data_IF_257112828776
#
_entry.id   IF_257112828776
#
_cell.length_a   1.000
_cell.length_b   1.000
_cell.length_c   1.000
_cell.angle_alpha   90.00
_cell.angle_beta   90.00
_cell.angle_gamma   90.00
#
_symmetry.space_group_name_H-M   'P 1'
#
loop_
_entity.id
_entity.type
_entity.pdbx_description
1 polymer ?
#
# COMPACT_ATOMS: atom_id res chain seq x y z
N UNK A 1 -41.24 13.04 -14.25
CA UNK A 1 -42.22 13.75 -13.27
C UNK A 1 -42.22 12.70 -12.62
N UNK A 2 -41.55 12.86 -11.40
CA UNK A 2 -41.48 13.67 -10.22
C UNK A 2 -39.73 12.87 -9.78
N UNK A 3 -38.65 13.41 -10.30
CA UNK A 3 -37.26 12.99 -9.68
C UNK A 3 -36.76 14.82 -8.51
N UNK A 4 -37.86 14.68 -7.62
CA UNK A 4 -37.29 15.72 -6.55
C UNK A 4 -35.87 16.25 -6.37
N UNK A 5 -35.03 16.85 -6.79
CA UNK A 5 -34.17 17.10 -6.39
C UNK A 5 -34.04 18.08 -5.13
N UNK A 6 -33.95 16.24 -4.26
CA UNK A 6 -33.79 17.26 -2.92
C UNK A 6 -32.06 17.42 -2.66
N UNK A 7 -31.57 18.12 -2.07
CA UNK A 7 -30.41 18.47 -1.62
C UNK A 7 -29.70 17.07 -0.92
N UNK A 8 -28.63 16.82 -1.28
CA UNK A 8 -27.67 15.53 -0.54
C UNK A 8 -27.30 16.69 0.81
N UNK A 9 -28.63 17.25 1.58
CA UNK A 9 -27.86 17.72 2.94
C UNK A 9 -26.65 16.20 3.74
N UNK A 10 -25.48 16.44 3.87
CA UNK A 10 -24.90 15.52 4.41
C UNK A 10 -25.34 16.28 5.95
N UNK A 11 -25.71 15.05 7.11
CA UNK A 11 -25.97 15.51 8.72
C UNK A 11 -24.65 15.28 9.19
N UNK A 12 -24.05 14.39 8.77
CA UNK A 12 -22.65 14.73 9.44
C UNK A 12 -22.05 15.61 9.09
N UNK A 13 -21.32 16.01 10.29
CA UNK A 13 -20.15 16.87 10.27
C UNK A 13 -19.06 16.90 9.42
N UNK A 14 -18.17 18.06 9.04
CA UNK A 14 -16.41 17.50 8.76
C UNK A 14 -16.59 16.00 7.81
N UNK A 15 -17.64 15.43 7.35
CA UNK A 15 -17.64 14.27 6.24
C UNK A 15 -16.64 15.38 4.90
N UNK A 16 -15.17 14.86 4.98
CA UNK A 16 -14.61 15.20 4.12
C UNK A 16 -14.40 14.66 2.56
N UNK A 17 -15.15 13.20 2.92
CA UNK A 17 -14.82 11.78 2.52
C UNK A 17 -15.80 11.85 1.27
N UNK A 18 -15.31 10.26 0.60
CA UNK A 18 -16.12 10.23 -0.55
C UNK A 18 -17.35 9.49 -0.12
N UNK A 19 -17.72 8.86 1.49
CA UNK A 19 -18.16 8.19 1.80
C UNK A 19 -19.37 8.75 2.20
N UNK A 20 -20.71 8.51 1.93
CA UNK A 20 -22.16 8.82 2.28
C UNK A 20 -22.23 8.55 3.92
N UNK A 21 -22.97 9.35 4.43
CA UNK A 21 -23.55 9.77 6.36
C UNK A 21 -23.89 8.20 6.20
N UNK A 22 -24.58 7.16 5.11
CA UNK A 22 -25.38 5.63 5.64
C UNK A 22 -24.07 4.84 5.70
N UNK A 23 -22.77 5.08 5.13
CA UNK A 23 -21.33 4.05 5.16
C UNK A 23 -20.72 4.46 6.29
N UNK A 24 -20.76 5.77 6.48
CA UNK A 24 -20.17 6.03 8.00
C UNK A 24 -20.95 5.58 9.20
N UNK A 25 -22.13 5.68 8.94
CA UNK A 25 -23.10 5.27 9.91
C UNK A 25 -23.21 3.54 10.11
N UNK A 26 -23.16 2.85 8.93
CA UNK A 26 -22.77 1.25 9.24
C UNK A 26 -21.47 0.61 9.49
N UNK A 27 -20.47 1.52 9.17
CA UNK A 27 -19.07 1.31 9.17
C UNK A 27 -18.87 1.60 11.09
N UNK A 28 -19.62 2.13 11.85
CA UNK A 28 -19.15 2.94 13.50
C UNK A 28 -19.99 2.27 13.97
N UNK A 29 -21.45 2.15 13.54
CA UNK A 29 -22.63 1.57 14.31
C UNK A 29 -23.19 0.07 13.69
N UNK A 30 -23.34 -0.48 12.97
CA UNK A 30 -23.51 -1.61 11.89
C UNK A 30 -24.89 -1.12 11.13
N UNK A 31 -25.24 -2.10 10.54
CA UNK A 31 -26.54 -2.07 9.26
C UNK A 31 -27.76 -1.67 10.56
N UNK A 32 -28.05 -2.70 11.47
CA UNK A 32 -28.94 -2.36 12.42
C UNK A 32 -29.88 -0.35 12.78
N UNK A 33 -28.08 -0.06 13.21
CA UNK A 33 -27.94 1.16 13.93
C UNK A 33 -29.02 2.12 12.37
N UNK A 34 -28.10 1.69 11.58
CA UNK A 34 -28.75 2.84 10.17
C UNK A 34 -30.15 2.39 9.68
N UNK A 35 -30.85 1.13 9.85
CA UNK A 35 -32.59 0.78 9.84
C UNK A 35 -33.16 1.77 10.79
N UNK A 36 -32.91 1.98 12.26
CA UNK A 36 -33.55 2.43 13.09
C UNK A 36 -33.25 4.23 12.98
N UNK A 37 -32.25 4.59 12.35
CA UNK A 37 -32.21 5.88 11.96
C UNK A 37 -33.30 6.15 10.95
N UNK A 38 -33.15 5.87 9.99
CA UNK A 38 -33.49 5.96 8.54
C UNK A 38 -35.54 5.78 9.40
N UNK A 39 -35.52 4.74 9.74
CA UNK A 39 -36.96 4.60 10.26
C UNK A 39 -37.35 5.76 11.28
N UNK A 40 -36.60 6.16 12.40
CA UNK A 40 -36.53 7.58 12.89
C UNK A 40 -36.56 9.31 12.43
N UNK A 41 -35.90 8.84 11.43
CA UNK A 41 -36.06 9.95 10.29
C UNK A 41 -37.21 10.36 9.39
N UNK A 42 -37.86 9.51 9.05
CA UNK A 42 -39.43 9.37 8.68
C UNK A 42 -40.18 9.60 9.62
N UNK A 43 -40.03 9.99 10.86
CA UNK A 43 -41.01 10.30 11.89
C UNK A 43 -40.72 11.89 12.04
N UNK A 44 -41.31 13.07 12.03
CA UNK A 44 -41.24 14.46 12.13
C UNK A 44 -41.03 15.04 13.47
N UNK A 45 -40.17 14.48 14.04
CA UNK A 45 -40.00 14.39 15.63
C UNK A 45 -38.97 14.44 16.09
N UNK A 46 -37.86 14.02 15.57
CA UNK A 46 -36.33 13.69 16.32
C UNK A 46 -35.15 14.89 15.58
N UNK A 47 -35.40 15.63 14.95
CA UNK A 47 -34.23 16.91 14.15
C UNK A 47 -32.97 16.95 15.50
N UNK A 48 -32.94 17.68 16.61
CA UNK A 48 -32.41 17.83 17.26
C UNK A 48 -31.55 16.45 17.85
N UNK A 49 -31.92 15.47 18.37
CA UNK A 49 -31.22 14.47 19.14
C UNK A 49 -30.22 13.72 17.65
N UNK A 50 -30.98 13.58 16.59
CA UNK A 50 -30.51 12.89 15.83
C UNK A 50 -29.11 13.73 14.99
N UNK A 51 -29.18 14.77 15.08
CA UNK A 51 -28.15 15.96 14.92
C UNK A 51 -26.80 15.54 15.74
N UNK A 52 -27.29 15.77 17.34
CA UNK A 52 -26.42 15.33 18.17
C UNK A 52 -24.98 14.16 18.02
N UNK A 53 -26.23 12.49 17.82
CA UNK A 53 -25.93 11.83 17.33
C UNK A 53 -24.98 11.60 16.11
N UNK A 54 -25.49 12.55 15.57
CA UNK A 54 -24.33 12.83 13.78
C UNK A 54 -23.28 13.79 14.19
N UNK A 55 -23.25 14.52 15.22
CA UNK A 55 -21.83 15.70 15.65
C UNK A 55 -21.20 14.47 16.22
N UNK A 56 -21.65 13.35 16.90
CA UNK A 56 -20.35 12.36 18.02
C UNK A 56 -20.19 11.72 16.60
N UNK A 57 -20.87 11.14 15.65
CA UNK A 57 -20.39 10.00 14.57
C UNK A 57 -19.22 10.75 13.97
N UNK A 58 -19.96 11.84 13.59
CA UNK A 58 -18.81 13.12 12.72
C UNK A 58 -17.26 13.24 13.36
N UNK A 59 -17.30 13.41 14.79
CA UNK A 59 -16.16 13.74 15.91
C UNK A 59 -14.89 12.36 15.77
N UNK A 60 -15.63 11.26 15.91
CA UNK A 60 -14.79 9.74 15.64
C UNK A 60 -14.74 9.60 13.97
N UNK A 61 -15.32 9.88 13.35
CA UNK A 61 -14.68 9.50 11.73
C UNK A 61 -13.98 10.63 11.25
N UNK A 62 -14.08 12.04 11.72
CA UNK A 62 -13.00 12.93 11.55
C UNK A 62 -11.27 12.44 11.89
N UNK A 63 -11.71 12.24 13.10
CA UNK A 63 -10.33 11.58 13.50
C UNK A 63 -9.95 10.26 13.15
N UNK A 64 -10.59 9.63 13.09
CA UNK A 64 -10.30 8.42 12.79
C UNK A 64 -9.67 8.51 10.49
N UNK A 65 -9.89 9.02 10.27
CA UNK A 65 -9.44 9.77 8.93
C UNK A 65 -8.46 10.68 8.98
N UNK A 66 -8.27 11.11 10.17
CA UNK A 66 -6.99 12.00 10.08
C UNK A 66 -5.66 12.21 10.82
N UNK A 67 -4.40 11.40 10.58
CA UNK A 67 -3.18 10.97 10.96
C UNK A 67 -3.43 12.55 12.07
N UNK A 68 -3.15 13.34 11.76
CA UNK A 68 -2.59 14.58 12.46
C UNK A 68 -3.65 14.76 13.61
N UNK A 69 -4.77 14.59 13.43
CA UNK A 69 -5.37 14.45 14.66
C UNK A 69 -5.68 13.09 15.96
N UNK A 70 -5.16 12.30 15.32
CA UNK A 70 -4.72 10.80 16.06
C UNK A 70 -3.37 11.13 16.77
N UNK A 71 -2.38 11.65 15.57
CA UNK A 71 -1.27 11.75 16.69
C UNK A 71 -1.39 13.13 17.86
N UNK A 72 -1.97 14.26 17.48
CA UNK A 72 -2.36 15.04 18.66
C UNK A 72 -3.30 14.70 20.05
N UNK A 73 -3.69 13.48 19.88
CA UNK A 73 -5.07 12.90 20.77
C UNK A 73 -3.55 11.45 21.43
N UNK A 74 -3.14 11.07 20.83
CA UNK A 74 -2.10 10.12 21.30
C UNK A 74 -0.90 10.96 21.98
N UNK A 75 -0.87 12.11 21.63
CA UNK A 75 0.81 12.56 22.46
C UNK A 75 -0.20 13.47 23.51
N UNK A 76 -1.43 13.70 23.76
CA UNK A 76 -2.29 14.48 24.64
C UNK A 76 -3.34 14.05 25.26
N UNK A 77 -3.03 13.50 26.48
CA UNK A 77 -4.21 12.61 27.21
C UNK A 77 -5.19 13.08 27.82
N UNK A 78 -5.03 14.74 27.95
CA UNK A 78 -5.90 15.86 28.38
C UNK A 78 -6.47 15.91 27.30
N UNK A 79 -6.31 16.41 26.07
CA UNK A 79 -7.18 16.34 24.98
C UNK A 79 -7.75 15.25 24.92
N UNK A 80 -7.57 14.46 24.54
CA UNK A 80 -7.95 12.91 24.34
C UNK A 80 -9.60 12.57 25.71
N UNK A 81 -9.02 12.93 26.96
CA UNK A 81 -10.12 13.06 27.45
C UNK A 81 -11.36 13.79 27.65
N UNK A 82 -10.55 15.15 27.23
CA UNK A 82 -12.04 15.81 27.16
C UNK A 82 -12.95 15.57 25.98
N UNK A 83 -12.34 15.40 24.39
CA UNK A 83 -12.96 14.86 23.63
C UNK A 83 -13.79 14.11 24.13
N UNK A 84 -13.54 12.34 24.51
CA UNK A 84 -14.24 11.68 25.07
C UNK A 84 -15.37 11.82 25.86
N UNK A 85 -14.90 12.49 26.94
CA UNK A 85 -15.89 13.77 27.90
C UNK A 85 -17.10 13.99 27.30
N UNK A 86 -16.83 14.97 26.10
CA UNK A 86 -17.69 15.71 25.35
C UNK A 86 -18.55 14.76 24.41
N UNK A 87 -18.23 13.57 24.04
CA UNK A 87 -19.03 12.87 23.15
C UNK A 87 -19.89 11.74 23.79
N UNK A 88 -19.26 11.84 25.04
CA UNK A 88 -20.70 10.84 26.31
C UNK A 88 -21.52 12.14 26.47
N UNK A 89 -21.43 13.25 26.85
CA UNK A 89 -22.01 14.07 27.57
C UNK A 89 -23.23 14.15 26.29
N UNK A 90 -22.84 14.36 24.78
CA UNK A 90 -24.12 14.51 23.90
C UNK A 90 -24.66 13.49 23.83
N UNK A 91 -24.39 12.35 24.26
CA UNK A 91 -25.39 11.23 24.14
C UNK A 91 -25.65 10.81 25.44
N UNK A 92 -25.77 11.46 26.30
CA UNK A 92 -26.56 11.69 27.73
C UNK A 92 -27.39 12.48 27.10
N UNK A 93 -26.96 13.94 26.62
CA UNK A 93 -28.52 15.02 26.16
C UNK A 93 -29.13 14.35 25.07
N UNK A 94 -28.86 13.37 24.32
CA UNK A 94 -29.65 12.92 23.41
C UNK A 94 -30.49 11.77 24.46
N UNK A 95 -30.06 10.89 25.08
CA UNK A 95 -31.08 9.97 25.86
C UNK A 95 -32.07 10.82 27.03
N UNK A 96 -31.58 12.33 27.41
CA UNK A 96 -32.57 12.59 27.95
C UNK A 96 -33.65 13.37 27.00
N UNK A 97 -33.61 13.67 26.12
CA UNK A 97 -34.73 13.84 25.39
C UNK A 97 -35.34 12.38 24.38
N UNK A 98 -35.65 11.58 24.84
CA UNK A 98 -35.98 10.31 24.29
C UNK A 98 -37.18 10.64 24.96
N UNK A 99 -38.81 10.21 24.16
CA UNK A 99 -40.14 10.37 24.17
C UNK A 99 -39.96 8.53 25.09
N UNK A 100 -40.84 8.34 25.66
CA UNK A 100 -41.76 6.97 25.79
C UNK A 100 -42.20 6.32 24.47
N UNK A 101 -42.56 6.61 23.59
CA UNK A 101 -43.12 6.13 22.59
C UNK A 101 -42.00 6.14 21.93
N UNK A 102 -40.45 6.09 21.76
CA UNK A 102 -39.42 6.35 20.88
C UNK A 102 -38.22 5.45 21.71
N UNK A 103 -38.65 5.22 22.85
CA UNK A 103 -37.55 4.73 24.13
C UNK A 103 -36.86 3.85 23.39
N UNK A 104 -37.06 2.87 23.14
CA UNK A 104 -36.67 1.27 22.73
C UNK A 104 -35.97 1.70 21.33
N UNK A 105 -36.05 2.11 20.46
CA UNK A 105 -35.17 2.55 19.06
C UNK A 105 -34.06 3.33 19.40
N UNK A 106 -34.38 5.15 20.08
CA UNK A 106 -33.64 5.81 20.69
C UNK A 106 -32.81 5.01 21.64
N UNK A 107 -33.24 4.06 22.54
CA UNK A 107 -31.66 3.31 23.41
C UNK A 107 -30.73 2.58 23.11
N UNK A 108 -31.40 1.78 21.86
CA UNK A 108 -30.60 1.00 21.13
C UNK A 108 -29.39 1.74 20.63
N UNK A 109 -29.59 2.96 19.39
CA UNK A 109 -29.11 3.98 18.85
C UNK A 109 -27.72 4.56 20.12
N UNK A 110 -28.24 5.28 20.68
CA UNK A 110 -27.14 5.33 21.70
C UNK A 110 -26.90 4.42 22.44
N UNK A 111 -27.33 3.19 22.79
CA UNK A 111 -26.04 2.04 23.19
C UNK A 111 -25.20 1.81 22.21
N UNK A 112 -25.47 1.59 20.78
CA UNK A 112 -24.16 1.48 20.04
C UNK A 112 -23.28 2.62 19.77
N UNK A 113 -24.04 3.53 19.85
CA UNK A 113 -23.27 4.53 19.64
C UNK A 113 -21.84 4.99 20.93
N UNK A 114 -22.44 4.54 22.03
CA UNK A 114 -21.55 4.39 23.76
C UNK A 114 -20.32 3.55 23.13
N UNK A 115 -20.89 2.20 22.68
CA UNK A 115 -19.72 0.96 21.86
C UNK A 115 -18.76 1.84 21.01
N UNK A 116 -19.31 2.39 20.54
CA UNK A 116 -18.55 3.10 19.37
C UNK A 116 -17.44 4.14 20.08
N UNK A 117 -17.69 5.20 20.67
CA UNK A 117 -17.21 5.98 21.66
C UNK A 117 -16.07 5.18 22.64
N UNK A 118 -16.53 4.19 22.59
CA UNK A 118 -15.73 3.00 23.69
C UNK A 118 -14.65 2.34 22.93
N UNK A 119 -14.58 2.43 21.71
CA UNK A 119 -14.09 1.47 21.25
C UNK A 119 -13.12 2.47 20.10
N UNK A 120 -13.27 3.56 20.24
CA UNK A 120 -12.84 4.77 19.75
C UNK A 120 -11.68 4.91 20.59
N UNK A 121 -11.89 5.09 21.98
CA UNK A 121 -11.04 5.62 22.83
C UNK A 121 -10.43 3.79 23.16
N UNK A 122 -10.48 3.09 22.95
CA UNK A 122 -9.85 2.25 23.41
C UNK A 122 -8.58 1.87 21.89
N UNK A 123 -9.02 2.57 20.95
CA UNK A 123 -8.10 2.63 20.11
C UNK A 123 -6.94 2.59 20.16
N UNK A 124 -6.69 3.81 20.84
CA UNK A 124 -5.55 4.90 20.79
C UNK A 124 -4.39 3.91 21.67
N UNK A 125 -5.18 3.39 23.03
CA UNK A 125 -3.86 2.33 23.87
C UNK A 125 -3.55 1.52 23.21
N UNK A 126 -4.51 1.17 22.21
CA UNK A 126 -3.76 -0.03 21.34
C UNK A 126 -2.91 0.36 20.48
N UNK A 127 -2.74 1.41 19.70
CA UNK A 127 -1.83 2.01 18.50
C UNK A 127 -1.00 2.63 19.49
N UNK A 128 -0.65 2.74 20.76
CA UNK A 128 -0.11 3.11 21.45
C UNK A 128 1.25 1.96 21.95
N UNK A 129 0.52 0.68 22.27
CA UNK A 129 0.79 -0.76 22.54
C UNK A 129 1.52 -1.11 21.41
N UNK A 130 1.08 -0.68 20.15
CA UNK A 130 1.73 -1.68 18.89
C UNK A 130 2.67 -0.66 18.44
N UNK A 131 2.60 0.59 18.41
CA UNK A 131 3.88 1.10 18.45
C UNK A 131 4.82 1.65 19.06
N UNK A 132 4.51 0.75 20.45
CA UNK A 132 5.93 0.45 21.44
C UNK A 132 6.10 -0.77 21.19
N UNK A 133 6.00 -1.89 20.57
CA UNK A 133 6.22 -3.12 19.74
C UNK A 133 6.32 -3.11 18.40
N UNK A 134 6.00 -2.18 17.40
CA UNK A 134 7.09 -2.11 16.64
C UNK A 134 8.46 -1.28 16.54
N UNK A 135 8.51 -0.38 17.20
CA UNK A 135 9.32 0.16 17.97
C UNK A 135 10.13 -0.74 18.07
N UNK A 136 10.04 -2.03 19.39
CA UNK A 136 11.52 -2.58 19.66
C UNK A 136 11.61 -4.07 18.53
N UNK A 137 10.99 -4.31 17.74
CA UNK A 137 10.77 -5.50 16.71
C UNK A 137 11.44 -4.97 15.29
N UNK A 138 11.04 -3.30 14.91
CA UNK A 138 11.70 -3.35 14.24
C UNK A 138 12.81 -2.61 14.16
N UNK A 139 12.97 -1.52 15.09
CA UNK A 139 14.39 -0.89 15.76
C UNK A 139 15.41 -1.50 15.60
N UNK A 140 15.53 -2.61 15.56
CA UNK A 140 16.34 -4.07 15.64
C UNK A 140 17.58 -3.90 14.08
N UNK A 141 16.63 -3.61 13.20
CA UNK A 141 16.99 -3.66 11.76
C UNK A 141 17.31 -2.01 10.93
N UNK A 142 16.35 -1.03 11.55
CA UNK A 142 16.80 -0.07 10.80
C UNK A 142 16.46 1.18 11.85
N UNK A 143 16.79 2.28 11.66
CA UNK A 143 16.95 3.65 12.46
C UNK A 143 15.59 4.19 13.13
N UNK A 144 15.54 4.51 13.93
CA UNK A 144 14.28 4.76 14.88
C UNK A 144 13.21 5.99 13.99
N UNK A 145 14.08 7.21 13.11
CA UNK A 145 13.37 8.10 12.15
C UNK A 145 13.20 7.41 10.52
N UNK A 146 13.48 6.47 10.27
CA UNK A 146 13.03 5.09 8.94
C UNK A 146 11.96 4.68 9.89
N UNK A 147 10.99 4.59 10.94
CA UNK A 147 9.75 4.53 11.71
C UNK A 147 9.01 5.44 11.84
N UNK A 148 8.10 5.70 10.87
CA UNK A 148 7.47 6.94 10.84
C UNK A 148 5.99 6.60 11.07
N UNK A 149 5.58 7.61 12.03
CA UNK A 149 4.13 6.96 12.21
C UNK A 149 3.02 8.65 11.88
N UNK A 150 3.98 9.66 11.38
CA UNK A 150 3.91 11.29 11.38
C UNK A 150 2.77 11.07 10.46
N UNK A 151 1.81 12.24 10.49
CA UNK A 151 0.61 12.35 9.56
C UNK A 151 1.39 12.92 8.25
N UNK A 152 2.41 13.44 8.06
CA UNK A 152 3.22 13.64 6.46
C UNK A 152 3.21 12.17 5.99
N UNK A 153 4.03 11.62 6.71
CA UNK A 153 4.43 9.95 5.99
C UNK A 153 3.18 9.46 5.87
N UNK A 154 2.12 9.08 6.76
CA UNK A 154 0.82 8.63 6.20
C UNK A 154 0.26 8.92 5.58
N UNK A 155 -0.24 10.22 5.43
CA UNK A 155 -0.89 10.83 3.94
C UNK A 155 -0.17 10.86 2.55
N UNK A 156 1.07 11.01 2.88
CA UNK A 156 1.90 10.71 1.34
C UNK A 156 1.93 9.48 0.50
N UNK A 157 1.57 8.59 1.83
CA UNK A 157 1.32 7.14 1.20
C UNK A 157 0.29 6.12 1.48
N UNK A 158 -1.10 6.97 1.06
CA UNK A 158 -2.06 6.42 1.38
C UNK A 158 -2.65 5.88 0.41
N UNK A 159 -1.62 6.63 -0.94
CA UNK A 159 -2.58 6.56 -2.44
C UNK A 159 -1.42 6.05 -2.85
N UNK A 160 -1.56 5.61 -4.61
CA UNK A 160 -1.45 5.96 -5.95
C UNK A 160 -1.88 7.23 -6.62
N UNK A 161 -1.25 6.50 -7.57
CA UNK A 161 -1.98 7.47 -9.42
C UNK A 161 -3.54 7.65 -9.67
N UNK A 162 -4.11 6.48 -9.00
CA UNK A 162 -5.56 6.27 -8.85
C UNK A 162 -6.40 6.72 -8.23
N UNK A 163 -5.86 7.52 -7.21
CA UNK A 163 -6.14 8.37 -6.42
C UNK A 163 -6.91 8.12 -5.05
N UNK A 164 -6.72 6.33 -4.87
CA UNK A 164 -8.25 5.65 -4.15
C UNK A 164 -7.65 5.72 -2.30
N UNK A 165 -8.12 6.11 -1.77
CA UNK A 165 -7.59 6.35 -0.15
C UNK A 165 -8.46 5.60 0.59
N UNK A 166 -8.24 4.32 0.72
CA UNK A 166 -8.88 3.47 1.41
C UNK A 166 -9.09 3.24 2.97
N UNK A 167 -7.61 3.17 3.12
CA UNK A 167 -7.07 3.15 4.64
C UNK A 167 -5.54 4.32 4.87
N UNK A 168 -5.60 4.79 6.17
CA UNK A 168 -4.14 4.98 6.22
C UNK A 168 -3.17 3.46 6.49
N UNK A 169 -2.02 3.83 6.28
CA UNK A 169 -0.90 3.01 6.62
C UNK A 169 -0.87 3.21 8.16
N UNK A 170 -0.47 2.02 8.92
CA UNK A 170 -0.31 1.84 10.30
C UNK A 170 1.05 2.74 10.89
N UNK A 171 2.28 2.38 9.55
CA UNK A 171 3.50 2.89 9.58
C UNK A 171 3.89 2.61 8.29
N UNK A 172 4.99 3.94 8.13
CA UNK A 172 5.64 3.50 7.02
C UNK A 172 7.36 3.61 6.91
N UNK A 173 7.65 3.00 6.39
CA UNK A 173 9.54 1.98 6.78
C UNK A 173 10.22 2.95 5.63
N UNK A 174 11.36 3.40 5.81
CA UNK A 174 12.16 4.44 4.92
C UNK A 174 13.58 3.52 5.26
N UNK A 175 13.79 2.33 4.80
CA UNK A 175 14.93 1.98 5.10
C UNK A 175 16.56 2.79 4.32
N UNK A 176 17.20 2.83 5.45
CA UNK A 176 18.42 3.22 4.23
C UNK A 176 19.16 2.37 3.51
N UNK A 177 19.70 1.32 3.87
CA UNK A 177 19.90 -0.06 2.72
C UNK A 177 19.51 -1.22 2.79
N UNK A 178 19.35 -1.85 1.70
CA UNK A 178 18.57 -3.24 1.28
C UNK A 178 18.88 -4.13 2.44
N UNK A 179 20.34 -4.02 2.70
CA UNK A 179 20.55 -5.46 3.84
C UNK A 179 19.61 -5.16 5.21
N UNK A 180 18.68 -4.07 5.23
CA UNK A 180 17.75 -4.23 6.27
C UNK A 180 16.15 -4.57 6.01
N UNK A 181 16.12 -4.74 4.80
CA UNK A 181 14.74 -5.76 4.06
C UNK A 181 14.26 -6.95 4.85
N UNK A 182 15.00 -7.48 4.98
CA UNK A 182 14.98 -9.15 5.31
C UNK A 182 14.44 -8.99 6.92
N UNK A 183 15.20 -7.76 7.80
CA UNK A 183 14.74 -8.13 9.46
C UNK A 183 13.53 -7.23 9.27
N UNK A 184 13.06 -5.96 8.21
CA UNK A 184 11.89 -5.47 8.27
C UNK A 184 10.51 -6.34 7.99
N UNK A 185 11.02 -7.54 6.96
CA UNK A 185 9.62 -8.21 6.56
C UNK A 185 9.70 -9.39 7.57
N UNK A 186 10.55 -9.93 8.20
CA UNK A 186 10.15 -10.48 9.13
C UNK A 186 9.55 -9.81 10.08
N UNK A 187 9.73 -8.50 10.47
CA UNK A 187 8.91 -7.66 11.62
C UNK A 187 7.74 -7.56 11.41
N UNK A 188 7.75 -7.00 10.20
CA UNK A 188 6.24 -7.12 9.93
C UNK A 188 5.16 -7.91 9.81
N UNK A 189 5.39 -8.95 9.51
CA UNK A 189 5.02 -10.63 9.36
C UNK A 189 4.87 -10.87 11.11
N UNK A 190 5.70 -10.73 11.77
CA UNK A 190 5.63 -11.13 13.24
C UNK A 190 4.60 -9.98 13.99
N UNK A 191 4.59 -8.97 13.60
CA UNK A 191 3.66 -8.00 14.19
C UNK A 191 2.12 -7.95 13.70
N UNK A 192 2.09 -8.92 12.67
CA UNK A 192 0.91 -9.19 12.05
C UNK A 192 0.17 -7.87 10.84
N UNK A 193 1.44 -7.33 10.45
CA UNK A 193 1.09 -6.07 9.75
C UNK A 193 1.01 -6.41 7.92
N UNK A 194 0.42 -6.11 7.18
CA UNK A 194 0.44 -6.45 5.83
C UNK A 194 1.10 -5.23 5.27
N UNK A 195 2.46 -6.26 4.39
CA UNK A 195 3.36 -5.24 3.92
C UNK A 195 3.06 -5.08 2.47
N UNK A 196 3.42 -3.83 2.52
CA UNK A 196 3.00 -2.96 1.18
C UNK A 196 4.27 -2.46 0.37
N UNK A 197 5.36 -2.93 -0.70
CA UNK A 197 6.59 -2.53 -1.16
C UNK A 197 5.58 -0.90 -1.74
N UNK A 198 6.49 -0.22 -1.76
CA UNK A 198 6.56 1.11 -2.89
C UNK A 198 7.56 1.71 -3.03
N UNK A 199 7.40 2.26 -4.36
CA UNK A 199 8.19 3.38 -4.59
C UNK A 199 7.64 4.48 -4.81
N UNK A 200 8.16 5.04 -5.88
CA UNK A 200 7.22 6.82 -6.25
C UNK A 200 5.81 6.99 -6.45
N UNK A 201 5.03 5.99 -6.10
CA UNK A 201 3.38 5.77 -5.78
C UNK A 201 3.22 5.76 -7.18
N UNK A 202 3.27 5.76 -8.49
CA UNK A 202 3.10 5.83 -9.72
C UNK A 202 1.80 5.02 -10.42
N UNK A 203 1.66 4.20 -9.19
CA UNK A 203 0.94 3.24 -10.03
C UNK A 203 -0.57 3.06 -10.20
N UNK A 204 -1.70 2.48 -10.89
CA UNK A 204 -2.60 3.29 -12.08
C UNK A 204 -3.86 1.49 -11.32
N UNK A 205 -3.72 1.14 -10.18
CA UNK A 205 -4.47 -0.03 -10.14
C UNK A 205 -4.88 -0.24 -8.77
N UNK A 206 -3.86 -0.07 -7.76
CA UNK A 206 -3.93 0.35 -6.41
C UNK A 206 -3.17 -0.75 -5.58
N UNK A 207 -2.18 -1.09 -6.57
CA UNK A 207 -1.10 -2.20 -6.30
C UNK A 207 -0.23 -1.53 -4.89
N UNK A 208 0.21 -0.08 -4.46
CA UNK A 208 0.07 0.36 -3.32
C UNK A 208 -0.38 1.44 -2.53
N UNK A 209 -2.02 1.15 -2.52
CA UNK A 209 -3.09 1.49 -1.86
C UNK A 209 -3.23 0.37 -0.26
N UNK A 210 -3.43 1.27 0.99
CA UNK A 210 -3.58 0.40 1.82
C UNK A 210 -4.95 0.33 1.85
N UNK A 211 -5.26 -1.05 2.15
CA UNK A 211 -6.52 -2.09 2.08
C UNK A 211 -6.80 -1.97 3.26
N UNK A 212 -6.15 -2.02 5.03
CA UNK A 212 -5.70 -2.32 6.01
C UNK A 212 -5.53 -1.51 6.57
N UNK A 213 -6.02 -0.63 7.73
CA UNK A 213 -5.57 0.19 8.78
C UNK A 213 -3.97 -0.90 9.71
N UNK A 214 -3.97 -2.01 9.72
CA UNK A 214 -2.91 -2.83 9.85
C UNK A 214 -2.07 -3.27 8.75
N UNK A 215 -1.18 -2.35 7.78
CA UNK A 215 -0.09 -2.10 7.29
C UNK A 215 0.90 -1.52 7.02
N UNK A 216 2.21 -2.14 6.87
CA UNK A 216 2.99 -1.21 6.78
C UNK A 216 3.68 -0.99 5.54
N UNK A 217 3.62 0.48 5.25
CA UNK A 217 4.04 0.92 4.12
C UNK A 217 5.84 0.69 4.06
N UNK A 218 6.84 -0.01 2.72
CA UNK A 218 8.01 -0.24 3.01
C UNK A 218 8.21 0.92 1.28
N UNK A 219 8.42 2.11 1.96
CA UNK A 219 9.16 3.12 0.57
C UNK A 219 10.90 2.71 0.66
N UNK A 220 10.70 2.44 -0.21
CA UNK A 220 12.36 1.77 -1.32
C UNK A 220 13.14 3.27 -2.18
N UNK A 221 12.39 4.43 -2.30
CA UNK A 221 12.77 5.64 -2.40
C UNK A 221 13.87 5.99 -2.24
N UNK A 222 14.46 5.61 -1.27
CA UNK A 222 16.47 6.01 -0.51
C UNK A 222 17.01 4.90 -1.26
N UNK A 223 16.59 3.62 -1.60
CA UNK A 223 17.74 2.78 -2.14
C UNK A 223 18.00 3.23 -3.39
N UNK A 224 19.13 3.84 -3.22
CA UNK A 224 18.81 5.31 -5.12
C UNK A 224 20.39 4.46 -5.49
N UNK A 225 21.20 3.54 -5.10
CA UNK A 225 22.61 3.63 -5.66
C UNK A 225 22.31 2.74 -6.84
N UNK A 226 23.02 3.92 -8.18
CA UNK A 226 23.42 3.86 -9.60
C UNK A 226 24.74 3.29 -10.07
N UNK A 227 24.92 2.90 -10.97
CA UNK A 227 25.91 2.35 -11.19
C UNK A 227 26.18 2.71 -12.17
N UNK A 228 27.73 2.88 -13.02
CA UNK A 228 27.71 3.28 -14.47
C UNK A 228 27.28 2.00 -15.50
N UNK A 229 27.36 2.67 -16.62
CA UNK A 229 26.98 1.20 -18.09
C UNK A 229 28.33 0.25 -18.07
N UNK A 230 28.09 -1.11 -18.00
CA UNK A 230 29.38 -1.50 -17.50
C UNK A 230 29.17 -2.44 -18.72
N UNK A 231 29.92 -3.20 -19.74
CA UNK A 231 30.21 -4.43 -20.53
C UNK A 231 30.51 -5.84 -19.49
N UNK A 232 29.39 -6.38 -19.52
CA UNK A 232 29.46 -7.82 -18.69
C UNK A 232 29.27 -9.04 -19.56
N UNK A 233 29.94 -10.06 -19.43
CA UNK A 233 29.56 -11.18 -19.93
C UNK A 233 28.82 -11.86 -18.89
N UNK A 234 26.97 -12.22 -19.59
CA UNK A 234 26.23 -12.55 -19.01
C UNK A 234 26.37 -14.28 -19.24
N UNK A 235 25.79 -14.84 -17.97
CA UNK A 235 25.45 -16.01 -17.81
C UNK A 235 25.26 -16.97 -18.92
N UNK A 236 25.81 -17.93 -20.12
CA UNK A 236 25.20 -18.20 -20.80
C UNK A 236 25.39 -17.79 -22.05
N UNK A 237 26.45 -16.17 -22.25
CA UNK A 237 26.53 -15.56 -23.10
C UNK A 237 27.92 -15.70 -23.11
N UNK A 238 28.76 -15.62 -25.05
CA UNK A 238 30.06 -16.09 -25.28
C UNK A 238 30.40 -14.20 -25.51
N UNK A 239 30.09 -13.71 -25.35
CA UNK A 239 29.99 -12.19 -25.92
C UNK A 239 29.71 -10.80 -24.39
N UNK A 240 30.13 -9.41 -24.21
CA UNK A 240 29.63 -9.00 -23.49
C UNK A 240 28.66 -7.94 -23.59
N UNK A 241 28.02 -7.68 -23.17
CA UNK A 241 27.15 -6.56 -23.34
C UNK A 241 26.65 -5.48 -22.45
N UNK A 242 26.26 -4.35 -22.78
CA UNK A 242 25.96 -3.49 -22.05
C UNK A 242 24.78 -3.62 -20.47
N UNK A 243 24.99 -3.40 -19.68
CA UNK A 243 24.34 -3.27 -18.32
C UNK A 243 24.43 -2.41 -17.67
N UNK A 244 23.54 -2.16 -16.34
CA UNK A 244 23.82 -1.14 -15.51
C UNK A 244 22.76 -1.61 -14.17
N UNK A 245 23.71 -1.36 -13.05
CA UNK A 245 23.03 -1.97 -11.89
C UNK A 245 22.47 -0.38 -11.41
N UNK A 246 21.53 -0.83 -10.78
CA UNK A 246 20.69 0.00 -10.41
C UNK A 246 19.98 -0.36 -8.78
N UNK A 247 19.63 0.41 -7.59
CA UNK A 247 19.03 -0.13 -6.57
C UNK A 247 17.62 0.10 -6.97
N UNK A 248 16.31 -0.29 -6.25
CA UNK A 248 14.70 -0.17 -6.15
C UNK A 248 13.96 1.20 -5.85
N UNK A 249 14.88 2.05 -5.55
CA UNK A 249 14.49 3.11 -5.31
C UNK A 249 14.93 4.07 -6.55
N UNK A 250 15.85 3.67 -7.00
CA UNK A 250 16.44 4.73 -8.30
C UNK A 250 14.94 5.20 -9.00
N UNK A 251 14.80 6.26 -9.83
CA UNK A 251 14.23 7.16 -10.51
C UNK A 251 14.37 6.68 -12.15
N UNK A 252 13.21 6.36 -12.62
CA UNK A 252 13.84 5.69 -14.02
C UNK A 252 14.48 6.82 -15.07
N UNK A 253 14.12 7.78 -14.67
CA UNK A 253 14.64 8.88 -16.01
C UNK A 253 15.91 9.35 -15.49
N UNK A 254 16.50 8.81 -14.53
CA UNK A 254 17.88 8.78 -13.77
C UNK A 254 18.98 7.72 -14.79
N UNK A 255 18.46 6.45 -14.94
CA UNK A 255 19.27 4.94 -15.28
C UNK A 255 18.50 5.80 -16.75
N UNK A 256 17.46 5.79 -17.17
CA UNK A 256 18.11 5.87 -19.01
C UNK A 256 19.21 7.53 -19.29
N UNK A 257 18.88 8.47 -18.43
CA UNK A 257 20.32 9.47 -18.58
C UNK A 257 21.18 8.81 -18.47
N UNK A 258 21.47 8.23 -17.75
CA UNK A 258 23.01 6.99 -17.39
C UNK A 258 23.04 6.30 -19.04
N UNK A 259 22.19 5.68 -19.12
CA UNK A 259 22.18 4.78 -20.08
C UNK A 259 22.53 5.43 -21.86
N UNK A 260 21.94 6.81 -22.01
CA UNK A 260 21.74 7.51 -22.71
C UNK A 260 23.60 8.32 -22.94
N UNK A 261 23.94 8.89 -21.68
CA UNK A 261 25.55 9.06 -21.67
C UNK A 261 26.47 8.49 -22.27
N UNK A 262 26.36 7.21 -22.11
CA UNK A 262 27.24 5.97 -22.31
C UNK A 262 26.62 5.41 -24.04
N UNK A 263 25.69 6.52 -24.56
CA UNK A 263 25.52 5.96 -25.97
C UNK A 263 24.65 4.90 -26.28
N UNK A 264 23.93 4.11 -25.14
CA UNK A 264 22.75 3.35 -25.07
C UNK A 264 21.61 3.65 -24.78
N UNK A 265 20.59 2.79 -25.17
CA UNK A 265 19.26 3.35 -24.68
C UNK A 265 18.74 2.64 -23.68
N UNK A 266 18.04 3.11 -22.47
CA UNK A 266 17.14 2.26 -21.89
C UNK A 266 15.74 1.76 -22.29
N UNK A 267 15.40 0.74 -22.52
CA UNK A 267 13.97 0.24 -22.87
C UNK A 267 12.51 1.06 -22.29
N UNK A 268 13.23 0.69 -21.01
CA UNK A 268 11.58 0.64 -19.92
C UNK A 268 11.36 2.14 -19.91
N UNK A 269 10.24 3.15 -20.51
CA UNK A 269 9.87 3.98 -20.86
C UNK A 269 8.71 5.10 -20.46
N UNK A 270 8.04 3.76 -18.87
CA UNK A 270 6.87 4.50 -18.53
C UNK A 270 6.32 6.04 -18.37
N UNK A 271 5.36 6.51 -19.25
CA UNK A 271 4.92 7.97 -18.84
C UNK A 271 5.19 8.92 -17.86
N UNK A 272 5.12 7.60 -16.56
CA UNK A 272 5.90 8.29 -15.07
C UNK A 272 6.94 8.31 -15.29
N UNK A 273 8.29 7.84 -16.06
CA UNK A 273 9.77 7.78 -15.90
C UNK A 273 10.13 8.47 -14.93
N UNK A 274 9.83 10.03 -15.25
CA UNK A 274 10.63 11.27 -14.05
C UNK A 274 9.96 11.01 -12.55
N UNK A 275 9.25 10.13 -12.48
CA UNK A 275 8.85 9.50 -10.99
C UNK A 275 8.78 8.10 -10.54
N UNK A 276 8.46 7.25 -11.37
CA UNK A 276 8.46 6.21 -11.36
C UNK A 276 10.24 5.41 -11.09
N UNK A 277 10.00 4.46 -10.04
CA UNK A 277 11.14 3.83 -9.68
C UNK A 277 11.52 2.64 -10.28
N UNK A 278 12.90 2.09 -10.51
CA UNK A 278 12.93 0.67 -11.04
C UNK A 278 12.44 -0.58 -10.34
N UNK A 279 12.69 -0.35 -8.94
CA UNK A 279 11.66 -1.51 -8.39
C UNK A 279 10.14 -1.59 -8.59
N UNK A 280 9.54 -0.69 -8.56
CA UNK A 280 7.97 -0.51 -9.06
C UNK A 280 8.16 -1.06 -10.89
N UNK A 281 8.80 -0.47 -11.42
CA UNK A 281 8.99 -0.99 -13.37
C UNK A 281 9.40 -2.50 -13.20
N UNK A 282 9.88 -2.85 -12.35
CA UNK A 282 10.34 -4.31 -12.55
C UNK A 282 9.14 -5.48 -11.76
N UNK A 283 8.53 -4.96 -10.68
CA UNK A 283 7.48 -5.40 -9.70
C UNK A 283 5.83 -5.49 -11.13
N UNK A 284 5.91 -4.76 -11.26
CA UNK A 284 4.83 -4.21 -12.37
C UNK A 284 5.06 -4.72 -14.04
N UNK A 285 6.00 -5.12 -14.15
CA UNK A 285 6.92 -5.58 -15.72
C UNK A 285 6.28 -3.99 -16.37
N UNK A 286 6.78 -2.95 -16.24
CA UNK A 286 6.50 -1.68 -17.02
C UNK A 286 7.21 -2.04 -18.49
N UNK A 287 6.27 -1.47 -19.34
CA UNK A 287 6.37 -1.06 -20.55
C UNK A 287 6.38 0.20 -20.79
N UNK A 288 5.97 0.66 -21.96
CA UNK A 288 5.94 2.42 -22.58
C UNK A 288 6.20 2.74 -24.22
N UNK A 289 6.45 3.71 -24.90
CA UNK A 289 6.29 3.22 -26.10
C UNK A 289 7.60 2.72 -27.04
N UNK A 290 8.45 2.86 -26.36
CA UNK A 290 9.69 1.76 -26.79
C UNK A 290 9.75 0.28 -26.61
N UNK A 291 8.54 0.24 -25.94
CA UNK A 291 8.46 -1.67 -25.79
C UNK A 291 8.01 -1.97 -27.22
N UNK A 292 7.58 -1.62 -27.73
CA UNK A 292 7.11 -2.28 -29.37
C UNK A 292 8.69 -2.57 -29.90
N UNK A 293 9.76 -1.98 -29.74
CA UNK A 293 11.01 -2.50 -30.43
C UNK A 293 11.76 -3.69 -29.08
N UNK A 294 11.89 -2.50 -28.09
CA UNK A 294 12.93 -3.49 -27.13
C UNK A 294 11.87 -4.38 -26.16
N UNK A 295 10.57 -4.38 -25.85
CA UNK A 295 10.04 -5.12 -25.07
C UNK A 295 9.79 -4.78 -23.10
N UNK A 296 9.17 -4.91 -22.45
CA UNK A 296 8.71 -4.58 -21.73
C UNK A 296 10.17 -4.80 -20.22
N UNK A 297 10.06 -4.32 -19.17
CA UNK A 297 11.11 -4.24 -18.30
C UNK A 297 11.77 -6.08 -17.77
N UNK A 298 11.10 -7.43 -18.06
CA UNK A 298 10.85 -8.67 -18.14
C UNK A 298 11.70 -8.53 -19.09
N UNK A 299 11.93 -8.31 -20.20
CA UNK A 299 12.28 -8.79 -21.43
C UNK A 299 14.25 -7.58 -21.24
N UNK A 300 14.17 -6.90 -20.50
CA UNK A 300 15.95 -6.29 -20.03
C UNK A 300 16.58 -6.56 -19.33
N UNK A 301 15.77 -7.39 -18.39
CA UNK A 301 16.20 -7.67 -17.20
C UNK A 301 17.54 -8.62 -17.66
N UNK A 302 18.66 -8.76 -16.85
CA UNK A 302 19.72 -9.19 -16.67
C UNK A 302 19.43 -10.23 -15.41
N UNK A 303 19.47 -9.68 -14.53
CA UNK A 303 18.86 -10.40 -12.73
C UNK A 303 17.95 -9.03 -11.97
N UNK A 304 17.44 -9.48 -11.06
CA UNK A 304 17.07 -8.73 -10.14
C UNK A 304 17.31 -9.71 -8.39
N UNK A 305 17.24 -8.46 -7.43
CA UNK A 305 17.30 -9.53 -6.20
C UNK A 305 15.88 -8.85 -5.78
N UNK A 306 15.17 -9.57 -4.38
CA UNK A 306 14.32 -9.26 -3.72
C UNK A 306 14.60 -10.45 -2.61
N UNK A 307 13.57 -9.49 -1.66
CA UNK A 307 13.17 -10.28 0.04
C UNK A 307 11.83 -11.13 -0.22
N UNK A 308 12.41 -12.56 0.09
CA UNK A 308 10.88 -13.68 0.36
C UNK A 308 9.80 -13.41 2.26
N UNK A 309 8.77 -13.57 1.38
CA UNK A 309 8.04 -13.29 3.33
C UNK A 309 8.52 -14.08 4.67
N UNK A 310 9.84 -15.24 4.22
CA UNK A 310 10.34 -15.63 5.35
C UNK A 310 11.59 -14.92 5.49
N UNK A 311 11.71 -13.93 4.74
CA UNK A 311 12.47 -12.43 4.78
C UNK A 311 14.25 -13.39 4.48
N UNK A 312 14.22 -14.26 3.47
CA UNK A 312 15.50 -14.21 2.92
C UNK A 312 15.65 -13.63 1.60
N UNK A 313 17.14 -13.45 1.18
CA UNK A 313 17.63 -13.06 -0.60
C UNK A 313 16.73 -14.03 -1.18
N UNK A 314 16.69 -13.56 -1.79
CA UNK A 314 16.14 -14.32 -3.70
C UNK A 314 16.83 -13.74 -4.54
N UNK A 315 17.69 -13.92 -5.20
CA UNK A 315 18.57 -13.47 -6.35
C UNK A 315 17.82 -14.45 -7.43
N UNK A 316 17.58 -13.25 -8.77
CA UNK A 316 17.17 -14.10 -10.07
C UNK A 316 18.05 -13.79 -11.32
N UNK A 317 18.26 -15.05 -11.88
CA UNK A 317 19.32 -14.56 -13.15
C UNK A 317 18.83 -15.18 -14.15
N UNK A 318 18.65 -14.24 -15.30
CA UNK A 318 18.53 -14.46 -16.54
C UNK A 318 19.59 -15.37 -17.00
N UNK A 319 19.64 -16.89 -17.66
CA UNK A 319 20.36 -17.36 -18.08
C UNK A 319 20.15 -17.44 -19.96
N UNK A 320 21.07 -16.93 -21.08
CA UNK A 320 20.95 -17.25 -21.97
C UNK A 320 20.12 -16.24 -22.78
N UNK A 321 20.21 -14.63 -21.82
CA UNK A 321 19.45 -13.84 -22.38
C UNK A 321 19.27 -13.44 -23.92
N UNK A 322 18.42 -13.30 -24.55
CA UNK A 322 18.44 -12.86 -25.64
C UNK A 322 18.73 -11.79 -26.36
N UNK A 323 18.79 -10.51 -25.77
CA UNK A 323 18.74 -9.28 -25.97
C UNK A 323 17.82 -8.74 -27.35
N UNK A 324 16.58 -9.28 -26.74
CA UNK A 324 15.43 -9.44 -27.46
C UNK A 324 13.82 -9.44 -26.96
N UNK A 325 13.10 -9.74 -27.27
CA UNK A 325 11.79 -10.17 -26.53
C UNK A 325 11.71 -11.62 -26.09
N UNK A 326 11.17 -11.72 -24.61
CA UNK A 326 11.17 -13.19 -24.05
C UNK A 326 10.72 -13.89 -24.65
N UNK A 327 9.18 -13.46 -25.56
CA UNK A 327 8.57 -14.30 -26.06
C UNK A 327 9.15 -14.90 -27.43
N UNK A 328 10.41 -14.64 -28.04
CA UNK A 328 10.99 -14.62 -29.45
C UNK A 328 11.58 -15.76 -29.02
N UNK A 329 11.84 -16.27 -27.98
CA UNK A 329 12.35 -17.38 -27.16
C UNK A 329 12.16 -19.07 -27.24
N UNK A 330 12.20 -20.07 -27.75
CA UNK A 330 11.64 -21.33 -27.14
C UNK A 330 11.50 -21.25 -26.00
N UNK A 331 12.53 -21.23 -25.00
CA UNK A 331 12.51 -21.21 -23.39
C UNK A 331 12.95 -19.81 -23.22
N UNK A 332 12.67 -19.74 -22.13
CA UNK A 332 14.09 -18.72 -20.93
C UNK A 332 14.10 -19.30 -19.84
N UNK A 333 14.88 -18.80 -19.53
CA UNK A 333 15.60 -20.06 -18.27
C UNK A 333 16.20 -19.06 -17.47
N UNK A 334 16.04 -18.96 -16.23
CA UNK A 334 16.06 -18.17 -14.78
C UNK A 334 16.44 -19.13 -13.89
N UNK A 335 17.95 -18.50 -13.19
CA UNK A 335 18.50 -19.36 -11.81
C UNK A 335 17.81 -18.49 -11.08
N UNK A 336 17.28 -19.17 -10.02
CA UNK A 336 16.40 -18.29 -8.45
C UNK A 336 17.88 -19.56 -7.49
N UNK A 337 18.34 -18.41 -6.63
CA UNK A 337 18.97 -18.65 -5.40
C UNK A 337 18.32 -17.77 -4.08
N UNK A 338 18.00 -18.53 -2.84
CA UNK A 338 17.98 -18.36 -1.98
C UNK A 338 19.09 -18.37 -0.90
N UNK A 339 19.08 -17.36 -0.28
CA UNK A 339 19.82 -17.29 0.65
C UNK A 339 19.75 -16.62 2.41
N UNK A 340 20.11 -16.93 3.17
CA UNK A 340 19.48 -16.72 4.79
C UNK A 340 20.00 -15.01 5.13
N UNK A 341 18.29 -14.17 4.98
CA UNK A 341 18.54 -12.96 5.55
C UNK A 341 19.53 -12.33 6.33
N UNK A 342 19.99 -13.23 7.08
CA UNK A 342 20.63 -12.93 8.37
C UNK A 342 22.52 -12.40 7.78
N UNK A 343 22.67 -12.69 6.88
CA UNK A 343 24.04 -12.70 5.99
C UNK A 343 23.39 -12.03 4.73
N UNK A 344 24.84 -11.81 4.59
CA UNK A 344 24.63 -10.88 3.16
C UNK A 344 24.59 -11.64 2.08
N UNK A 345 23.77 -11.23 0.55
CA UNK A 345 23.11 -12.24 -0.24
C UNK A 345 24.26 -13.15 -1.05
N UNK A 346 24.11 -14.29 -0.98
CA UNK A 346 25.03 -15.80 -1.64
C UNK A 346 25.45 -15.93 -0.87
N UNK A 347 26.19 -15.28 0.51
CA UNK A 347 27.10 -15.90 1.70
C UNK A 347 26.43 -17.61 1.77
N UNK A 348 25.11 -17.84 2.17
CA UNK A 348 24.26 -18.66 3.25
C UNK A 348 23.38 -19.23 2.55
N UNK A 349 23.59 -19.85 1.45
CA UNK A 349 22.62 -20.31 0.27
C UNK A 349 21.73 -21.58 1.41
N UNK A 350 20.55 -21.53 0.61
CA UNK A 350 19.19 -21.94 1.47
C UNK A 350 19.21 -23.36 0.28
N UNK A 351 18.82 -22.53 -0.80
CA UNK A 351 18.49 -23.55 -1.74
C UNK A 351 18.81 -23.10 -3.37
N UNK A 352 18.29 -23.42 -4.40
CA UNK A 352 19.07 -22.90 -5.92
C UNK A 352 17.61 -23.75 -6.74
N UNK A 353 17.32 -23.23 -7.59
CA UNK A 353 16.47 -23.80 -8.40
C UNK A 353 16.36 -23.16 -9.80
N UNK A 354 16.21 -23.61 -10.79
CA UNK A 354 16.35 -23.56 -11.80
C UNK A 354 14.45 -23.46 -12.85
N UNK A 355 14.12 -22.17 -13.17
CA UNK A 355 12.61 -22.04 -13.99
C UNK A 355 12.87 -22.21 -15.38
N UNK A 356 12.38 -23.30 -16.19
CA UNK A 356 12.79 -23.18 -17.52
C UNK A 356 11.14 -22.74 -18.16
N UNK A 357 10.73 -21.64 -18.63
CA UNK A 357 9.28 -21.31 -19.17
C UNK A 357 9.37 -20.92 -20.88
N UNK A 358 8.63 -21.39 -21.38
CA UNK A 358 8.63 -21.37 -22.66
C UNK A 358 8.12 -20.22 -23.03
N UNK A 359 8.69 -19.67 -23.73
CA UNK A 359 8.55 -18.09 -24.33
C UNK A 359 7.42 -17.38 -24.73
N UNK A 360 6.77 -18.26 -24.93
CA UNK A 360 5.35 -17.75 -25.67
C UNK A 360 3.99 -17.58 -24.34
N UNK A 361 4.81 -18.27 -22.90
CA UNK A 361 3.61 -17.46 -21.94
C UNK A 361 4.28 -16.35 -21.34
N UNK A 362 4.73 -16.14 -21.71
CA UNK A 362 5.14 -14.70 -20.93
C UNK A 362 4.05 -13.68 -21.81
N UNK A 363 3.63 -13.87 -23.11
CA UNK A 363 2.63 -13.15 -23.33
C UNK A 363 1.79 -13.77 -24.86
N UNK A 364 0.60 -13.93 -24.56
CA UNK A 364 -0.34 -14.19 -25.06
C UNK A 364 -0.16 -14.11 -26.75
N UNK A 365 0.02 -14.86 -27.83
CA UNK A 365 0.55 -14.73 -29.52
C UNK A 365 -0.43 -14.20 -29.88
N UNK A 366 -0.19 -13.16 -30.96
CA UNK A 366 -1.10 -12.15 -31.19
C UNK A 366 -1.14 -10.72 -30.78
N UNK A 367 -1.31 -10.61 -29.35
CA UNK A 367 -1.38 -9.46 -28.65
C UNK A 367 0.01 -8.85 -28.43
N UNK A 368 0.39 -7.26 -28.91
CA UNK A 368 1.29 -7.02 -28.56
C UNK A 368 1.83 -6.37 -26.80
N UNK A 369 0.80 -6.38 -26.04
CA UNK A 369 0.78 -6.41 -25.16
C UNK A 369 -0.12 -7.36 -23.99
N UNK A 370 0.26 -8.78 -23.76
CA UNK A 370 -0.48 -9.03 -23.10
C UNK A 370 -1.17 -9.15 -21.41
N UNK A 371 -2.42 -8.54 -20.97
CA UNK A 371 -2.59 -8.77 -19.83
C UNK A 371 -3.07 -9.69 -19.20
N UNK A 372 -3.05 -11.11 -19.87
CA UNK A 372 -3.72 -11.98 -19.33
C UNK A 372 -2.90 -13.16 -18.48
N UNK A 373 -1.77 -13.26 -18.70
CA UNK A 373 -1.15 -13.98 -17.68
C UNK A 373 -0.29 -13.11 -16.68
N UNK A 374 -0.86 -12.61 -15.37
CA UNK A 374 -0.34 -11.99 -14.44
C UNK A 374 1.17 -12.39 -13.61
N UNK A 375 1.20 -13.70 -13.40
CA UNK A 375 1.96 -14.45 -12.69
C UNK A 375 2.98 -14.70 -13.76
N UNK A 376 3.15 -14.68 -14.97
CA UNK A 376 4.05 -14.85 -15.63
C UNK A 376 4.59 -16.52 -15.50
N UNK A 377 3.70 -17.18 -15.42
CA UNK A 377 4.49 -18.42 -15.12
C UNK A 377 4.91 -18.62 -13.41
N UNK A 378 4.91 -18.11 -12.72
CA UNK A 378 5.13 -17.98 -11.40
C UNK A 378 6.57 -17.58 -10.95
N UNK A 379 6.96 -16.85 -12.06
CA UNK A 379 8.37 -15.79 -11.99
C UNK A 379 8.29 -14.73 -10.93
N UNK A 380 9.39 -15.15 -9.92
CA UNK A 380 9.16 -14.51 -8.38
C UNK A 380 9.61 -12.14 -8.88
N UNK A 381 8.69 -12.11 -8.23
CA UNK A 381 9.01 -10.57 -8.36
C UNK A 381 8.71 -9.77 -9.21
N UNK A 382 8.38 -10.28 -10.37
CA UNK A 382 7.99 -9.61 -11.56
C UNK A 382 6.17 -10.41 -12.09
N UNK A 383 5.34 -8.98 -11.95
CA UNK A 383 4.06 -9.46 -12.32
C UNK A 383 3.40 -8.54 -13.20
N UNK A 384 2.38 -8.86 -13.86
CA UNK A 384 1.82 -8.05 -15.18
C UNK A 384 0.14 -7.57 -14.50
N UNK A 385 0.30 -6.19 -14.64
CA UNK A 385 -1.21 -5.53 -13.90
C UNK A 385 -2.46 -5.20 -15.01
N UNK A 386 -2.96 -6.01 -14.96
CA UNK A 386 -3.84 -5.14 -13.94
C UNK A 386 -4.84 -6.26 -12.58
N UNK A 387 -4.80 -5.89 -11.56
CA UNK A 387 -4.89 -6.50 -10.35
C UNK A 387 -5.45 -7.82 -10.42
N UNK A 388 -5.13 -8.24 -9.82
CA UNK A 388 -5.75 -9.26 -8.67
C UNK A 388 -4.55 -10.31 -8.35
N UNK A 389 -3.64 -10.46 -7.32
CA UNK A 389 -3.13 -12.07 -6.51
C UNK A 389 -1.61 -11.01 -6.00
N UNK A 390 -1.52 -11.68 -4.50
CA UNK A 390 -0.43 -11.71 -3.64
C UNK A 390 0.52 -12.69 -4.19
#
# INVERSE_FOLDING_TARGET
EHAQNAPRLREIPYNYTSFSDREIVIRLLGEQAWQILDELRSGRKTGRSARMLYEVLGDIWVVQRNPYLQDDLLDNPHRRKQLIEALHHRLREVQKRMTTELADKVGKLVGSAKDAVEFFNAEFDRVAVLRKRVKKVLGKYTAADNIAYDGLARVSHVTDATDWRVEYPFVVLTPDSEDEIPGLVKGCIELGLTIIPRGGGTGYTGGAVPLSPMSAVINTEKLETLGAVEMLRLPGLDHEVATIYSGAGVVTKRVSDAADKSGNVFAVDPTSAEASCIGGNIAMNAGGKKAVLWGTALDNLASWRMVDPEGNWLDVERIGHNMGKIHDVDFATFKLTWSDGLYAPGLRVIKTEELKIEGKRFRKEGLGKDVTDKFLAGLPGVQKEGCDGL
#
